data_IF_894614319769
#
_entry.id   IF_894614319769
#
_cell.length_a   1.000
_cell.length_b   1.000
_cell.length_c   1.000
_cell.angle_alpha   90.00
_cell.angle_beta   90.00
_cell.angle_gamma   90.00
#
_symmetry.space_group_name_H-M   'P 1'
#
loop_
_entity.id
_entity.type
_entity.pdbx_description
1 polymer ?
#
# COMPACT_ATOMS: atom_id res chain seq x y z
N UNK A 1 8.36 -12.65 -22.04
CA UNK A 1 9.54 -12.58 -20.55
C UNK A 1 8.56 -11.63 -19.79
N UNK A 2 7.52 -11.10 -19.62
CA UNK A 2 6.60 -10.53 -18.37
C UNK A 2 5.92 -11.49 -18.07
N UNK A 3 5.04 -12.31 -19.08
CA UNK A 3 3.81 -13.28 -18.28
C UNK A 3 4.78 -14.31 -17.63
N UNK A 4 6.01 -14.83 -17.83
CA UNK A 4 6.40 -15.72 -16.61
C UNK A 4 7.02 -15.04 -15.45
N UNK A 5 7.04 -14.03 -14.99
CA UNK A 5 6.89 -12.68 -13.58
C UNK A 5 5.74 -13.69 -13.24
N UNK A 6 4.36 -12.84 -14.17
CA UNK A 6 3.46 -13.00 -13.66
C UNK A 6 2.97 -14.16 -13.15
N UNK A 7 3.22 -15.06 -13.86
CA UNK A 7 2.81 -16.63 -13.80
C UNK A 7 3.31 -17.16 -12.17
N UNK A 8 5.00 -16.60 -11.69
CA UNK A 8 5.57 -16.79 -10.90
C UNK A 8 4.58 -15.58 -9.68
N UNK A 9 4.55 -14.49 -9.74
CA UNK A 9 3.55 -13.89 -9.16
C UNK A 9 2.40 -14.73 -8.26
N UNK A 10 1.94 -15.08 -8.99
CA UNK A 10 0.69 -15.69 -8.84
C UNK A 10 0.57 -17.13 -8.21
N UNK A 11 1.61 -17.37 -7.94
CA UNK A 11 2.15 -18.87 -7.40
C UNK A 11 2.31 -18.40 -5.69
N UNK A 12 2.29 -17.05 -5.35
CA UNK A 12 2.95 -16.62 -4.50
C UNK A 12 2.08 -16.12 -3.58
N UNK A 13 1.53 -16.60 -2.18
CA UNK A 13 0.37 -16.49 -1.95
C UNK A 13 0.55 -14.68 -1.00
N UNK A 14 -0.77 -13.42 -1.25
CA UNK A 14 -0.36 -11.91 -1.39
C UNK A 14 0.38 -11.57 0.32
N UNK A 15 -0.31 -12.99 1.47
CA UNK A 15 -0.12 -12.78 2.84
C UNK A 15 -0.09 -11.30 3.75
N UNK A 16 -1.52 -10.90 3.21
CA UNK A 16 -1.81 -9.11 3.54
C UNK A 16 -1.86 -9.22 4.82
N UNK A 17 -1.37 -8.18 5.33
CA UNK A 17 -1.30 -7.90 6.68
C UNK A 17 -1.39 -6.70 6.77
N UNK A 18 -3.15 -5.64 7.68
CA UNK A 18 -3.15 -4.43 7.46
C UNK A 18 -3.64 -4.74 8.76
N UNK A 19 -2.99 -3.20 9.87
CA UNK A 19 -3.47 -2.62 11.12
C UNK A 19 -3.59 -1.26 10.81
N UNK A 20 -4.73 -1.04 11.68
CA UNK A 20 -4.67 0.33 11.47
C UNK A 20 -4.08 1.34 12.29
N UNK A 21 -3.02 2.18 11.55
CA UNK A 21 -2.10 3.71 12.54
C UNK A 21 -2.76 4.43 13.47
N UNK A 22 -3.33 4.24 14.32
CA UNK A 22 -3.87 5.46 15.03
C UNK A 22 -3.59 6.59 15.35
N UNK A 23 -1.77 6.65 14.71
CA UNK A 23 -0.95 8.16 14.99
C UNK A 23 -0.93 9.03 13.92
N UNK A 24 -1.24 8.36 12.53
CA UNK A 24 -1.36 8.94 11.58
C UNK A 24 -2.88 9.25 11.02
N UNK A 25 -3.59 8.52 11.61
CA UNK A 25 -5.24 8.84 11.30
C UNK A 25 -5.92 9.94 12.06
N UNK A 26 -6.66 10.84 11.19
CA UNK A 26 -7.26 11.73 11.33
C UNK A 26 -8.82 11.13 11.33
N UNK A 27 -9.63 12.99 11.79
CA UNK A 27 -11.54 12.61 11.99
C UNK A 27 -11.89 12.58 10.58
N UNK A 28 -11.07 12.63 9.58
CA UNK A 28 -11.49 12.43 7.68
C UNK A 28 -10.96 11.20 7.25
N UNK A 29 -9.81 10.61 7.58
CA UNK A 29 -9.01 9.43 6.94
C UNK A 29 -8.60 8.52 7.97
N UNK A 30 -8.72 7.10 7.61
CA UNK A 30 -7.98 6.18 8.52
C UNK A 30 -6.49 5.90 7.64
N UNK A 31 -5.76 5.64 8.36
CA UNK A 31 -4.34 4.98 7.97
C UNK A 31 -4.16 3.56 8.23
N UNK A 32 -3.77 3.18 7.48
CA UNK A 32 -3.66 1.91 7.65
C UNK A 32 -1.93 1.03 7.37
N UNK A 33 -1.11 0.97 8.02
CA UNK A 33 -0.02 0.21 7.63
C UNK A 33 -0.05 -1.17 7.12
N UNK A 34 0.30 -1.84 5.90
CA UNK A 34 0.38 -2.76 5.07
C UNK A 34 1.59 -3.81 5.31
N UNK A 35 1.40 -4.86 5.44
CA UNK A 35 2.40 -5.82 4.94
C UNK A 35 2.42 -6.53 4.00
N UNK A 36 2.82 -7.70 3.13
CA UNK A 36 2.65 -8.05 2.29
C UNK A 36 3.68 -8.80 1.03
N UNK A 37 3.59 -9.90 0.89
CA UNK A 37 4.70 -10.62 -0.15
C UNK A 37 4.77 -10.56 -0.84
N UNK A 38 5.81 -10.19 -1.81
CA UNK A 38 6.17 -9.56 -3.18
C UNK A 38 6.86 -10.70 -3.75
N UNK A 39 7.48 -10.51 -5.08
CA UNK A 39 8.39 -11.21 -5.81
C UNK A 39 9.37 -12.25 -5.11
N UNK A 40 9.81 -13.26 -5.30
CA UNK A 40 10.99 -14.08 -4.57
C UNK A 40 10.60 -14.10 -2.85
N UNK A 41 9.13 -13.86 -2.14
CA UNK A 41 8.99 -14.11 -1.10
C UNK A 41 9.45 -12.77 -0.52
N UNK A 42 10.15 -11.79 -1.27
CA UNK A 42 10.29 -10.39 -0.53
C UNK A 42 9.35 -10.03 0.55
N UNK A 43 9.44 -9.35 1.62
CA UNK A 43 8.25 -8.55 2.33
C UNK A 43 8.64 -7.39 2.06
N UNK A 44 7.41 -6.56 1.10
CA UNK A 44 6.90 -5.61 1.35
C UNK A 44 6.22 -4.74 2.16
N UNK A 45 6.15 -3.42 2.88
CA UNK A 45 5.35 -2.31 3.62
C UNK A 45 5.11 -1.20 2.39
N UNK A 46 3.72 -1.13 2.96
CA UNK A 46 3.11 0.60 2.47
C UNK A 46 2.28 1.21 3.31
N UNK A 47 1.80 2.11 3.20
CA UNK A 47 0.60 3.13 3.81
C UNK A 47 -0.48 3.20 3.33
N UNK A 48 -1.41 2.60 3.77
CA UNK A 48 -2.77 2.98 2.60
C UNK A 48 -3.80 4.16 3.83
N UNK A 49 -4.19 5.20 3.10
CA UNK A 49 -5.02 6.02 3.62
C UNK A 49 -6.79 5.79 3.00
N UNK A 50 -7.18 6.09 3.89
CA UNK A 50 -8.68 5.70 2.92
C UNK A 50 -10.16 6.47 3.83
N UNK A 51 -10.18 7.62 2.68
CA UNK A 51 -11.52 9.12 3.46
C UNK A 51 -12.83 8.03 4.19
N UNK A 52 -13.18 8.36 5.37
CA UNK A 52 -13.98 7.70 6.10
C UNK A 52 -15.60 8.78 5.72
N UNK A 53 -15.44 9.31 4.77
CA UNK A 53 -16.38 10.07 4.05
C UNK A 53 -17.13 8.94 3.40
N UNK A 54 -16.38 7.97 2.65
CA UNK A 54 -16.41 7.02 1.62
C UNK A 54 -17.60 5.73 2.00
N UNK A 55 -18.94 5.80 1.40
CA UNK A 55 -20.16 5.03 1.68
C UNK A 55 -20.17 3.64 0.58
N UNK A 56 -18.74 3.46 0.08
CA UNK A 56 -18.75 2.48 -0.90
C UNK A 56 -17.26 2.25 -1.53
N UNK A 57 -16.62 1.48 -3.15
CA UNK A 57 -15.84 2.20 -3.46
C UNK A 57 -15.33 3.27 -4.28
N UNK A 58 -14.09 3.59 -3.61
CA UNK A 58 -13.32 4.89 -4.31
C UNK A 58 -12.57 4.57 -5.50
N UNK A 59 -11.79 5.77 -6.24
CA UNK A 59 -10.92 5.67 -6.69
C UNK A 59 -9.10 5.78 -6.18
N UNK A 60 -8.13 4.45 -6.30
CA UNK A 60 -7.46 4.45 -5.54
C UNK A 60 -6.19 4.90 -6.27
N UNK A 61 -4.95 5.91 -5.92
CA UNK A 61 -4.00 6.15 -6.10
C UNK A 61 -3.04 5.14 -5.57
N UNK A 62 -1.55 4.59 -6.12
CA UNK A 62 -0.83 4.11 -5.63
C UNK A 62 0.53 5.24 -6.16
N UNK A 63 1.23 4.85 -5.07
CA UNK A 63 2.36 6.40 -5.49
C UNK A 63 3.36 5.30 -4.75
N UNK A 64 4.56 4.97 -6.02
CA UNK A 64 5.99 4.14 -5.46
C UNK A 64 6.94 5.54 -5.03
N UNK A 65 7.86 5.09 -4.08
CA UNK A 65 8.90 5.87 -3.75
C UNK A 65 9.70 6.42 -4.97
N UNK A 66 10.21 7.41 -4.66
CA UNK A 66 11.47 8.01 -5.73
C UNK A 66 12.77 7.29 -5.10
N UNK A 67 13.14 7.66 -6.06
CA UNK A 67 15.06 6.89 -6.33
C UNK A 67 15.52 7.40 -5.02
N UNK A 68 16.12 6.28 -4.30
CA UNK A 68 16.78 6.83 -2.38
C UNK A 68 16.18 7.49 -1.70
N UNK A 69 14.99 7.37 -2.02
CA UNK A 69 13.97 7.96 -0.35
C UNK A 69 12.85 7.58 -0.38
N UNK A 70 13.08 7.28 0.43
CA UNK A 70 11.54 6.28 1.09
C UNK A 70 10.25 7.34 2.10
N UNK A 71 10.60 8.29 2.32
CA UNK A 71 10.33 9.70 2.81
C UNK A 71 9.10 10.47 1.53
N UNK A 72 8.19 10.12 1.90
CA UNK A 72 7.10 10.60 0.66
C UNK A 72 6.46 12.01 1.79
N UNK A 73 6.65 13.11 1.52
CA UNK A 73 6.24 14.28 1.57
C UNK A 73 5.15 15.08 0.52
N UNK A 74 4.08 14.11 1.24
CA UNK A 74 3.00 15.00 0.26
C UNK A 74 2.74 16.71 0.91
N UNK A 75 3.01 17.03 -0.09
CA UNK A 75 3.00 18.37 -0.02
C UNK A 75 1.55 19.46 -0.69
N UNK A 76 0.96 19.29 -0.04
CA UNK A 76 -0.36 19.94 -0.18
C UNK A 76 0.07 21.85 0.24
N UNK A 77 -0.42 22.29 -1.33
CA UNK A 77 -0.10 24.44 -1.65
C UNK A 77 -0.51 24.47 0.08
#
# INVERSE_FOLDING_TARGET
MWDSLDLQLEQIPLELEQERDAFYSQSEYDVYRLHYTGLDGYQLFSWLSVPLSANGPVPALLRMPDYGSVHDIVYTP
#
